data_IF_221553040006
#
_entry.id   IF_221553040006
#
_cell.length_a   1.000
_cell.length_b   1.000
_cell.length_c   1.000
_cell.angle_alpha   90.00
_cell.angle_beta   90.00
_cell.angle_gamma   90.00
#
_symmetry.space_group_name_H-M   'P 1'
#
loop_
_entity.id
_entity.type
_entity.pdbx_description
1 polymer ?
#
# COMPACT_ATOMS: atom_id res chain seq x y z
N UNK A 1 3.40 -21.39 -3.60
CA UNK A 1 3.17 -20.52 -2.79
C UNK A 1 4.12 -19.44 -2.61
N UNK A 2 2.83 -18.28 -3.16
CA UNK A 2 3.47 -16.66 -3.21
C UNK A 2 4.43 -16.79 -1.69
N UNK A 3 5.15 -15.16 -1.90
CA UNK A 3 5.93 -15.01 -1.10
C UNK A 3 4.73 -14.17 0.40
N UNK A 4 5.09 -14.17 1.65
CA UNK A 4 4.43 -13.19 2.85
C UNK A 4 4.72 -12.56 2.09
N UNK A 5 5.83 -11.50 1.46
CA UNK A 5 5.25 -10.24 0.92
C UNK A 5 4.42 -9.99 -0.20
N UNK A 6 4.25 -10.78 -1.09
CA UNK A 6 2.90 -10.91 -2.23
C UNK A 6 1.77 -10.89 -1.12
N UNK A 7 1.45 -11.75 -0.13
CA UNK A 7 0.34 -11.47 0.61
C UNK A 7 -0.15 -10.40 0.91
N UNK A 8 0.92 -9.59 1.51
CA UNK A 8 1.10 -8.40 2.07
C UNK A 8 1.09 -7.31 1.24
N UNK A 9 1.63 -7.18 0.04
CA UNK A 9 1.19 -6.43 -1.32
C UNK A 9 0.12 -6.78 -1.87
N UNK A 10 -0.57 -7.73 -1.68
CA UNK A 10 -2.08 -8.04 -1.81
C UNK A 10 -3.47 -7.46 -0.91
N UNK A 11 -2.98 -7.74 0.59
CA UNK A 11 -4.18 -7.16 1.35
C UNK A 11 -3.95 -5.67 1.17
N UNK A 12 -2.50 -5.07 1.10
CA UNK A 12 -2.75 -3.59 0.54
C UNK A 12 -3.25 -3.21 -0.61
N UNK A 13 -3.02 -3.80 -1.72
CA UNK A 13 -4.17 -3.39 -2.63
C UNK A 13 -5.44 -3.69 -2.90
N UNK A 14 -5.90 -4.90 -1.84
CA UNK A 14 -7.32 -4.56 -1.65
C UNK A 14 -7.78 -3.95 -1.05
N UNK A 15 -7.30 -3.76 0.30
CA UNK A 15 -7.53 -3.06 1.22
C UNK A 15 -8.05 -1.43 0.23
N UNK A 16 -6.96 -0.96 -0.29
CA UNK A 16 -6.79 0.46 -0.84
C UNK A 16 -8.13 0.36 -1.45
N UNK A 17 -8.19 -0.81 -2.08
CA UNK A 17 -9.21 -0.64 -3.45
C UNK A 17 -10.96 -1.08 -2.74
N UNK A 18 -11.27 -1.12 -2.03
CA UNK A 18 -12.19 -1.21 -1.22
C UNK A 18 -12.45 0.25 -0.36
N UNK A 19 -11.48 0.69 0.20
CA UNK A 19 -11.86 1.66 1.75
C UNK A 19 -10.98 2.98 0.99
N UNK A 20 -10.10 2.84 0.07
CA UNK A 20 -10.04 4.33 -0.29
C UNK A 20 -9.25 5.40 0.97
N UNK A 21 -8.66 4.29 2.02
CA UNK A 21 -7.69 4.62 2.77
C UNK A 21 -6.70 3.83 3.25
N UNK A 22 -5.81 4.19 4.43
CA UNK A 22 -4.79 3.27 4.79
C UNK A 22 -4.32 2.55 6.30
N UNK A 23 -5.80 3.07 7.07
CA UNK A 23 -5.76 2.02 8.10
C UNK A 23 -7.06 1.24 8.64
N UNK A 24 -6.62 -0.30 8.11
CA UNK A 24 -7.29 -1.21 8.10
C UNK A 24 -7.67 -1.50 9.28
N UNK A 25 -8.96 -1.93 9.55
CA UNK A 25 -9.59 -2.70 10.82
C UNK A 25 -9.15 -3.99 11.07
N UNK A 26 -8.62 -4.10 12.56
CA UNK A 26 -8.08 -5.46 12.81
C UNK A 26 -8.99 -6.72 12.26
N UNK A 27 -10.35 -6.17 12.30
CA UNK A 27 -11.42 -7.32 11.49
C UNK A 27 -11.11 -7.53 10.13
N UNK A 28 -10.46 -6.42 9.18
CA UNK A 28 -10.32 -7.02 7.78
C UNK A 28 -9.49 -7.51 7.78
N UNK A 29 -8.09 -6.95 8.17
CA UNK A 29 -6.89 -7.97 8.31
C UNK A 29 -6.96 -9.40 8.73
N UNK A 30 -7.68 -9.96 9.97
CA UNK A 30 -7.80 -11.07 10.12
C UNK A 30 -8.97 -12.09 9.25
N UNK A 31 -9.97 -11.03 8.75
CA UNK A 31 -10.79 -11.55 7.42
C UNK A 31 -9.84 -11.97 6.50
N UNK A 32 -8.85 -10.90 5.40
CA UNK A 32 -7.82 -11.51 4.83
C UNK A 32 -7.45 -12.77 5.13
N UNK A 33 -6.59 -12.74 6.16
CA UNK A 33 -5.53 -13.47 6.93
C UNK A 33 -6.16 -14.75 7.00
N UNK A 34 -7.06 -15.27 7.13
CA UNK A 34 -7.58 -16.17 6.81
C UNK A 34 -8.22 -16.47 5.81
N UNK A 35 -9.37 -16.20 4.78
CA UNK A 35 -9.76 -16.07 3.20
C UNK A 35 -8.57 -16.35 2.51
N UNK A 36 -7.67 -15.92 2.51
CA UNK A 36 -6.33 -15.75 1.41
C UNK A 36 -5.46 -17.31 1.90
N UNK A 37 -5.77 -17.58 2.73
CA UNK A 37 -4.84 -18.63 3.15
C UNK A 37 -3.60 -18.10 3.83
N UNK A 38 -3.13 -17.50 3.93
CA UNK A 38 -1.94 -17.21 4.73
C UNK A 38 -1.70 -17.71 6.06
N UNK A 39 -3.02 -18.19 6.88
CA UNK A 39 -2.94 -18.96 8.02
C UNK A 39 -2.42 -20.51 7.67
N UNK A 40 -2.81 -20.62 6.39
CA UNK A 40 -2.38 -22.30 5.54
C UNK A 40 -1.10 -22.24 5.19
N UNK A 41 -0.56 -21.19 4.46
CA UNK A 41 0.65 -21.36 4.25
C UNK A 41 2.01 -20.99 5.25
N UNK A 42 1.42 -19.84 6.03
CA UNK A 42 2.55 -19.45 6.56
C UNK A 42 1.66 -19.75 8.40
N UNK A 43 1.61 -21.09 9.23
CA UNK A 43 1.34 -20.95 10.26
C UNK A 43 1.71 -20.68 11.42
N UNK A 44 3.13 -19.71 11.42
CA UNK A 44 4.07 -19.45 12.05
C UNK A 44 4.14 -17.73 12.09
N UNK A 45 3.24 -17.31 11.21
CA UNK A 45 3.26 -16.07 11.15
C UNK A 45 1.99 -15.40 11.83
N UNK A 46 1.96 -14.62 12.66
CA UNK A 46 1.33 -14.18 13.49
C UNK A 46 0.75 -13.35 12.99
N UNK A 47 -0.10 -13.04 13.24
CA UNK A 47 -1.99 -12.08 12.83
C UNK A 47 -1.64 -10.38 13.54
N UNK A 48 -0.63 -10.19 14.11
CA UNK A 48 -0.57 -8.97 14.77
C UNK A 48 0.93 -8.47 13.88
N UNK A 49 1.59 -9.44 13.47
CA UNK A 49 2.73 -9.16 12.66
C UNK A 49 2.63 -8.96 11.43
N UNK A 50 1.60 -9.81 10.97
CA UNK A 50 1.04 -9.82 9.64
C UNK A 50 0.20 -8.07 9.20
N UNK A 51 -0.30 -7.94 10.21
CA UNK A 51 -0.92 -6.87 10.17
C UNK A 51 -0.29 -5.39 10.34
N UNK A 52 0.89 -5.37 11.37
CA UNK A 52 1.84 -4.38 10.56
C UNK A 52 2.61 -4.53 9.67
N UNK A 53 3.25 -5.70 9.18
CA UNK A 53 3.42 -5.49 7.50
C UNK A 53 2.34 -4.95 6.63
N UNK A 54 1.52 -5.10 6.74
CA UNK A 54 0.36 -4.22 5.95
C UNK A 54 -0.01 -3.47 6.19
N UNK A 55 0.32 -2.54 7.36
CA UNK A 55 -0.06 -1.52 7.46
C UNK A 55 1.72 -0.31 7.25
N UNK A 56 2.31 -0.97 6.92
CA UNK A 56 3.60 -0.20 6.90
C UNK A 56 3.69 -0.77 5.51
N UNK A 57 3.38 -1.66 4.33
CA UNK A 57 3.21 -1.33 3.14
C UNK A 57 2.15 -0.26 2.50
N UNK A 58 1.03 0.20 3.01
CA UNK A 58 0.44 0.94 2.69
C UNK A 58 0.70 2.39 2.68
N UNK A 59 1.63 2.36 4.64
CA UNK A 59 2.42 3.68 4.29
C UNK A 59 3.66 4.00 3.39
N UNK A 60 3.95 3.25 3.30
CA UNK A 60 5.13 3.18 1.89
C UNK A 60 4.02 3.53 0.65
N UNK A 61 3.26 3.36 0.07
CA UNK A 61 2.42 3.29 -0.75
C UNK A 61 1.80 4.48 -1.11
N UNK A 62 1.29 5.74 0.05
CA UNK A 62 0.88 6.97 0.11
C UNK A 62 2.23 7.81 0.19
N UNK A 63 3.40 7.69 0.96
CA UNK A 63 4.28 8.53 0.69
C UNK A 63 4.90 8.09 -0.67
N UNK A 64 4.94 6.96 -1.60
CA UNK A 64 5.40 7.25 -3.04
C UNK A 64 4.46 7.91 -3.87
N UNK A 65 3.26 7.58 -3.28
CA UNK A 65 1.86 8.82 -3.84
C UNK A 65 1.92 10.03 -4.14
N UNK A 66 2.54 10.07 -2.50
CA UNK A 66 2.59 12.06 -2.53
C UNK A 66 4.25 12.88 -3.23
N UNK A 67 5.11 11.63 -3.03
CA UNK A 67 6.73 12.01 -3.87
C UNK A 67 5.94 11.98 -5.42
N UNK A 68 5.45 11.18 -5.78
CA UNK A 68 5.11 11.23 -7.67
C UNK A 68 4.38 12.49 -7.84
N UNK A 69 3.12 12.77 -7.18
CA UNK A 69 2.18 13.99 -7.25
C UNK A 69 3.16 15.52 -6.88
N UNK A 70 3.95 15.28 -6.14
CA UNK A 70 5.05 16.27 -5.58
C UNK A 70 5.91 16.57 -7.01
N UNK A 71 6.53 15.66 -7.52
CA UNK A 71 7.12 15.61 -8.73
C UNK A 71 6.31 15.76 -10.24
N UNK A 72 5.18 15.58 -9.98
CA UNK A 72 4.37 16.39 -10.94
C UNK A 72 4.52 17.24 -10.64
N UNK A 73 3.47 17.92 -9.86
CA UNK A 73 3.62 19.48 -10.03
C UNK A 73 4.71 20.13 -10.28
N UNK A 74 6.18 19.43 -9.69
CA UNK A 74 7.38 20.65 -9.63
C UNK A 74 7.88 20.63 -11.38
N UNK A 75 7.34 19.74 -11.96
CA UNK A 75 7.71 19.07 -13.63
C UNK A 75 6.51 20.49 -13.79
N UNK A 76 5.14 20.60 -13.68
CA UNK A 76 4.49 21.38 -14.17
C UNK A 76 4.85 23.00 -13.88
N UNK A 77 5.33 22.99 -13.00
CA UNK A 77 5.57 24.60 -12.19
C UNK A 77 6.81 25.02 -12.90
N UNK A 78 7.75 24.33 -12.83
CA UNK A 78 9.16 24.36 -14.00
C UNK A 78 8.49 24.41 -15.26
N UNK A 79 8.00 23.92 -16.09
CA UNK A 79 7.73 24.08 -17.83
C UNK A 79 6.70 25.46 -17.57
N UNK A 80 5.83 25.63 -16.67
CA UNK A 80 5.28 27.03 -17.03
C UNK A 80 6.45 28.28 -16.60
N UNK A 81 7.31 28.20 -15.76
CA UNK A 81 8.13 29.04 -15.88
C UNK A 81 9.60 29.20 -16.87
N UNK A 82 9.14 28.39 -18.40
CA UNK A 82 9.99 28.85 -19.59
C UNK A 82 8.77 29.32 -20.61
N UNK A 83 9.02 30.98 -20.25
CA UNK A 83 8.51 31.51 -21.30
C UNK A 83 9.34 30.86 -22.50
N UNK A 84 8.96 30.44 -23.72
CA UNK A 84 9.90 30.29 -24.93
C UNK A 84 9.88 31.90 -25.06
N UNK A 85 10.75 32.50 -25.34
CA UNK A 85 11.29 33.95 -25.79
C UNK A 85 11.52 33.33 -27.41
N UNK A 86 10.49 33.67 -28.07
CA UNK A 86 10.62 34.41 -29.35
C UNK A 86 10.81 35.76 -29.83
#
# INVERSE_FOLDING_TARGET
MPKLSEYVRMAADEYVREHGNIEPSARWVADFFHECGVQDEYPRQDLVAFAAMVQKELIKREEQAVKKTRLQLDKMIHGLKSPRKS
#
